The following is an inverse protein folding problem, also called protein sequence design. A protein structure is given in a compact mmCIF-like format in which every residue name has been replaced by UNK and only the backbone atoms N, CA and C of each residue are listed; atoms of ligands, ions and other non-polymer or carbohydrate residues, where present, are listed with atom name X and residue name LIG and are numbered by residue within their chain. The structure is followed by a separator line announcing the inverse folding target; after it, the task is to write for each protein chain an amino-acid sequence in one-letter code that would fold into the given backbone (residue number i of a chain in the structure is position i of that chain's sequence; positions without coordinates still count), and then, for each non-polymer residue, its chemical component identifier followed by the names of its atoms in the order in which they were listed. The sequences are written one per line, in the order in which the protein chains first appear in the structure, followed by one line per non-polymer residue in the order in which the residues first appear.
data_IF_522188584298
#
_entry.id   IF_522188584298
#
_cell.length_a   1.000
_cell.length_b   1.000
_cell.length_c   1.000
_cell.angle_alpha   90.00
_cell.angle_beta   90.00
_cell.angle_gamma   90.00
#
_symmetry.space_group_name_H-M   'P 1'
#
loop_
_entity.id
_entity.type
_entity.pdbx_description
1 polymer ?
#
# COMPACT_ATOMS: atom_id res chain seq x y z
N UNK A 1 -17.33 26.99 34.65
CA UNK A 1 -16.85 26.50 33.75
C UNK A 1 -16.70 24.77 35.05
N UNK A 2 -17.60 24.08 34.91
CA UNK A 2 -17.30 22.67 36.05
C UNK A 2 -16.32 21.89 35.89
N UNK A 3 -15.16 20.75 36.94
CA UNK A 3 -14.42 20.26 36.57
C UNK A 3 -15.01 19.17 35.62
N UNK A 4 -15.80 18.35 35.56
CA UNK A 4 -16.25 17.63 34.42
C UNK A 4 -16.00 18.13 32.74
N UNK A 5 -16.45 19.60 32.74
CA UNK A 5 -16.18 20.13 31.37
C UNK A 5 -14.84 20.43 31.35
N UNK A 6 -14.13 20.82 31.90
CA UNK A 6 -12.76 20.92 31.95
C UNK A 6 -11.74 19.38 31.45
N UNK A 7 -12.59 18.25 31.97
CA UNK A 7 -12.48 17.17 31.76
C UNK A 7 -12.76 16.67 29.97
N UNK A 8 -13.77 16.67 30.48
CA UNK A 8 -14.40 16.37 28.57
C UNK A 8 -13.41 17.54 27.43
N UNK A 9 -13.63 18.59 28.10
CA UNK A 9 -13.45 19.57 26.39
C UNK A 9 -11.95 20.08 26.12
N UNK A 10 -10.84 19.46 27.57
CA UNK A 10 -9.40 19.63 27.39
C UNK A 10 -8.88 18.17 27.52
N UNK A 11 -9.24 17.72 28.63
CA UNK A 11 -8.22 16.06 29.08
C UNK A 11 -8.49 15.47 28.10
N UNK A 12 -9.70 14.84 28.01
CA UNK A 12 -10.21 14.02 26.90
C UNK A 12 -9.32 14.48 25.36
N UNK A 13 -9.66 15.55 24.82
CA UNK A 13 -9.09 15.14 23.63
C UNK A 13 -7.47 15.80 23.58
N UNK A 14 -6.86 16.36 24.72
CA UNK A 14 -5.47 15.83 24.82
C UNK A 14 -4.79 14.55 25.22
N UNK A 15 -5.46 13.79 25.65
CA UNK A 15 -4.97 12.49 25.99
C UNK A 15 -5.54 11.80 24.61
N UNK A 16 -6.67 12.27 23.83
CA UNK A 16 -6.87 11.52 22.65
C UNK A 16 -5.84 11.72 21.71
N UNK A 17 -5.33 13.16 21.10
CA UNK A 17 -4.47 13.37 20.65
C UNK A 17 -2.90 12.81 20.52
N UNK A 18 -2.75 12.34 22.00
CA UNK A 18 -1.08 11.91 22.48
C UNK A 18 -1.21 10.46 21.94
N UNK A 19 -2.21 9.95 22.33
CA UNK A 19 -2.80 8.46 21.61
C UNK A 19 -2.43 8.33 20.39
N UNK A 20 -3.42 8.86 19.81
CA UNK A 20 -3.63 9.24 18.32
C UNK A 20 -2.17 9.07 17.41
N UNK A 21 -1.20 9.62 17.83
CA UNK A 21 0.28 9.99 17.64
C UNK A 21 0.77 9.04 18.09
N UNK A 22 0.99 8.06 19.21
CA UNK A 22 1.88 6.87 19.51
C UNK A 22 1.25 5.95 18.37
N UNK A 23 -0.11 5.76 17.57
CA UNK A 23 -0.64 4.55 17.22
C UNK A 23 -0.05 5.00 15.89
N UNK A 24 0.56 6.34 15.22
CA UNK A 24 1.21 6.52 14.36
C UNK A 24 2.47 5.65 14.04
N UNK A 25 3.40 5.77 15.00
CA UNK A 25 4.32 4.73 14.80
C UNK A 25 4.45 3.20 14.79
N UNK A 26 3.16 2.64 14.61
CA UNK A 26 3.38 1.17 13.99
C UNK A 26 3.65 0.82 12.56
N UNK A 27 2.91 1.72 12.03
CA UNK A 27 2.69 1.76 10.51
C UNK A 27 3.98 2.00 10.14
N UNK A 28 4.93 3.55 10.77
CA UNK A 28 6.32 3.63 10.09
C UNK A 28 7.38 3.07 10.55
N UNK A 29 6.87 1.91 11.62
CA UNK A 29 8.37 0.55 11.51
C UNK A 29 7.80 -0.44 10.70
N UNK A 30 6.90 -0.51 10.40
CA UNK A 30 6.24 -1.49 9.28
C UNK A 30 7.14 -1.20 7.98
N UNK A 31 6.53 -0.09 7.13
CA UNK A 31 7.47 0.31 5.94
C UNK A 31 8.73 0.43 5.89
N UNK A 32 9.41 1.19 7.16
CA UNK A 32 11.11 1.40 7.52
C UNK A 32 11.58 -0.38 7.06
N UNK A 33 11.30 -1.19 7.94
CA UNK A 33 11.56 -2.71 7.32
C UNK A 33 11.23 -2.83 5.94
N UNK A 34 10.37 -2.47 5.15
CA UNK A 34 10.27 -2.77 3.79
C UNK A 34 11.01 -2.15 2.92
N UNK A 35 11.23 -0.86 3.12
CA UNK A 35 12.37 -0.21 2.42
C UNK A 35 13.96 -0.56 2.92
N UNK A 36 14.27 -1.19 4.18
CA UNK A 36 15.10 -1.94 4.63
C UNK A 36 15.71 -3.04 3.40
N UNK A 37 14.32 -3.80 3.16
CA UNK A 37 14.31 -5.26 2.07
C UNK A 37 14.78 -4.76 1.17
N UNK A 38 13.90 -3.68 0.67
CA UNK A 38 13.86 -3.24 -0.71
C UNK A 38 12.31 -3.89 -1.19
N UNK A 39 11.76 -4.49 -0.31
CA UNK A 39 10.38 -4.80 -0.83
C UNK A 39 9.45 -5.03 0.22
N UNK A 40 7.92 -4.51 -0.52
CA UNK A 40 6.85 -4.60 0.10
C UNK A 40 6.22 -6.02 0.62
N UNK A 41 6.97 -7.20 0.49
CA UNK A 41 6.55 -8.42 0.66
C UNK A 41 4.67 -8.44 1.19
N UNK A 42 4.15 -8.42 2.46
CA UNK A 42 2.93 -9.10 3.19
C UNK A 42 2.26 -7.49 3.11
N UNK A 43 3.09 -6.58 3.25
CA UNK A 43 2.60 -4.69 3.82
C UNK A 43 1.70 -4.65 2.68
N UNK A 44 -0.07 -4.53 2.58
CA UNK A 44 -0.75 -3.50 1.85
C UNK A 44 -0.42 -2.28 2.20
N UNK A 45 -0.11 -1.59 0.87
CA UNK A 45 0.33 -0.06 1.30
C UNK A 45 -1.29 1.05 0.99
N UNK A 46 -1.94 0.28 0.65
CA UNK A 46 -3.77 0.97 0.09
C UNK A 46 -4.27 1.19 1.86
N UNK A 47 -3.87 1.27 2.65
CA UNK A 47 -4.71 1.77 4.33
C UNK A 47 -4.11 2.95 4.42
N UNK A 48 -3.01 3.11 3.93
CA UNK A 48 -1.90 4.56 3.64
C UNK A 48 -2.68 5.70 2.78
N UNK A 49 -3.25 5.42 1.84
CA UNK A 49 -4.30 6.11 1.21
C UNK A 49 -5.08 6.27 1.80
N UNK A 50 -6.20 5.86 2.40
CA UNK A 50 -7.00 6.27 2.97
C UNK A 50 -6.92 6.96 4.33
N UNK A 51 -5.66 6.64 5.19
CA UNK A 51 -4.92 7.48 6.07
C UNK A 51 -4.98 8.80 6.21
N UNK A 52 -3.84 9.22 5.02
CA UNK A 52 -3.95 10.47 4.60
C UNK A 52 -5.35 11.07 3.96
N UNK A 53 -5.95 10.80 3.31
CA UNK A 53 -7.34 11.30 3.13
C UNK A 53 -8.03 11.25 4.54
N UNK A 54 -7.72 10.73 5.65
CA UNK A 54 -8.51 10.67 6.70
C UNK A 54 -7.87 12.43 7.52
N UNK A 55 -6.55 12.09 7.48
CA UNK A 55 -5.86 12.80 8.46
C UNK A 55 -6.28 13.86 8.10
N UNK A 56 -5.88 14.48 6.40
CA UNK A 56 -6.03 15.39 6.16
C UNK A 56 -7.93 16.32 6.09
N UNK A 57 -8.57 15.35 6.04
CA UNK A 57 -10.48 15.60 5.84
C UNK A 57 -10.61 16.44 7.55
N UNK A 58 -10.09 15.65 8.86
CA UNK A 58 -10.18 15.86 9.82
C UNK A 58 -9.22 16.79 10.21
N UNK A 59 -8.41 17.17 9.65
CA UNK A 59 -7.83 18.69 9.84
C UNK A 59 -8.34 20.23 9.28
N UNK A 60 -8.97 19.60 8.39
CA UNK A 60 -9.98 20.95 7.32
C UNK A 60 -11.17 20.76 8.61
N UNK A 61 -11.92 19.75 8.78
CA UNK A 61 -13.17 19.79 9.40
C UNK A 61 -12.69 20.39 10.91
N UNK A 62 -11.84 20.09 11.60
CA UNK A 62 -11.21 21.18 12.40
C UNK A 62 -10.95 22.53 12.12
N UNK A 63 -10.50 22.71 10.89
CA UNK A 63 -10.12 24.29 11.16
C UNK A 63 -11.75 24.88 10.73
N UNK A 64 -12.64 24.46 10.33
CA UNK A 64 -14.07 25.15 9.68
C UNK A 64 -14.86 25.18 11.24
N UNK A 65 -14.66 24.35 12.07
CA UNK A 65 -15.06 24.04 13.70
C UNK A 65 -14.62 24.52 14.50
N UNK A 66 -13.17 25.86 14.24
CA UNK A 66 -12.24 26.05 14.93
C UNK A 66 -11.94 25.25 16.45
N UNK A 67 -11.56 23.93 16.03
CA UNK A 67 -11.28 22.66 17.09
C UNK A 67 -9.75 22.76 16.93
N UNK A 68 -8.85 22.87 17.45
CA UNK A 68 -7.34 23.12 17.60
C UNK A 68 -7.11 21.68 18.01
N UNK A 69 -7.91 20.72 18.90
CA UNK A 69 -7.50 19.65 18.93
C UNK A 69 -7.36 18.57 18.09
N UNK A 70 -8.88 18.92 17.41
CA UNK A 70 -8.98 17.86 16.29
C UNK A 70 -7.63 17.99 15.27
N UNK A 71 -7.02 19.22 14.03
CA UNK A 71 -6.23 19.89 14.24
C UNK A 71 -5.20 19.10 14.39
N UNK A 72 -4.83 19.37 15.98
CA UNK A 72 -3.55 18.96 16.60
C UNK A 72 -2.97 17.09 16.55
N UNK A 73 -4.27 16.86 16.53
CA UNK A 73 -4.29 14.86 16.54
C UNK A 73 -3.79 15.11 15.47
N UNK A 74 -4.49 15.49 13.94
CA UNK A 74 -4.60 14.50 12.81
C UNK A 74 -3.00 15.29 11.97
N UNK A 75 -2.54 16.16 12.52
CA UNK A 75 -1.51 16.80 11.61
C UNK A 75 -0.19 16.18 11.89
N UNK A 76 0.22 15.02 13.41
CA UNK A 76 1.61 13.96 13.45
C UNK A 76 1.50 12.74 12.19
N UNK A 77 -0.20 12.58 12.21
CA UNK A 77 -0.82 11.31 11.59
C UNK A 77 -0.87 11.61 9.99
N UNK A 78 -1.08 13.05 9.22
CA UNK A 78 -1.09 13.61 8.40
C UNK A 78 0.65 13.77 7.47
N UNK A 79 1.56 13.77 8.35
CA UNK A 79 2.80 14.06 7.93
C UNK A 79 3.50 12.21 7.63
N UNK A 80 3.14 11.70 8.42
CA UNK A 80 3.45 10.08 8.49
C UNK A 80 2.53 9.47 7.67
N UNK A 81 1.47 10.29 7.13
CA UNK A 81 0.38 8.95 6.06
C UNK A 81 1.24 9.85 4.67
N UNK A 82 2.03 10.73 4.91
CA UNK A 82 2.96 10.87 3.57
C UNK A 82 3.74 10.19 3.34
N UNK A 83 4.80 10.38 4.27
CA UNK A 83 6.05 9.32 4.20
C UNK A 83 5.57 7.86 4.02
N UNK A 84 4.31 7.56 4.31
CA UNK A 84 4.21 6.11 4.35
C UNK A 84 3.94 5.94 2.88
N UNK A 85 3.11 6.82 2.30
CA UNK A 85 2.69 6.52 0.70
C UNK A 85 3.83 6.96 -0.01
N UNK A 86 4.36 8.28 -0.13
CA UNK A 86 5.83 7.86 -0.92
C UNK A 86 6.87 7.15 -0.68
N UNK A 87 7.44 5.97 0.70
CA UNK A 87 7.79 4.90 1.09
C UNK A 87 6.86 3.74 -0.06
N UNK A 88 5.97 3.87 0.25
CA UNK A 88 5.16 2.52 -0.60
C UNK A 88 5.19 2.99 -2.34
N UNK A 89 5.05 4.12 -2.23
CA UNK A 89 5.38 4.43 -4.26
C UNK A 89 6.69 4.14 -4.46
N UNK A 90 7.94 4.07 -3.87
CA UNK A 90 9.28 4.05 -3.88
C UNK A 90 9.28 2.70 -3.60
N UNK A 91 8.79 1.61 -3.28
CA UNK A 91 9.01 0.47 -2.99
C UNK A 91 8.57 -0.51 -4.84
N UNK A 92 7.45 0.31 -5.06
CA UNK A 92 5.88 -0.04 -6.16
C UNK A 92 7.14 0.31 -7.86
N UNK A 93 7.73 1.25 -7.86
CA UNK A 93 8.49 1.61 -8.64
C UNK A 93 10.22 0.71 -8.94
N UNK A 94 10.34 0.07 -7.77
CA UNK A 94 11.71 -0.36 -7.79
C UNK A 94 11.25 -2.03 -8.09
N UNK A 95 10.22 -2.42 -7.56
CA UNK A 95 9.66 -3.64 -8.39
C UNK A 95 9.50 -3.43 -9.74
N UNK A 96 8.62 -2.38 -10.36
CA UNK A 96 8.60 -2.44 -11.75
C UNK A 96 9.82 -2.30 -12.38
N UNK A 97 10.79 -1.47 -11.96
CA UNK A 97 12.07 -1.36 -12.71
C UNK A 97 12.87 -2.84 -12.83
N UNK A 98 12.91 -3.67 -11.28
CA UNK A 98 13.58 -5.00 -11.19
C UNK A 98 13.12 -5.72 -12.28
N UNK A 99 11.59 -5.91 -12.46
CA UNK A 99 10.72 -6.65 -13.42
C UNK A 99 11.15 -6.38 -15.27
N UNK A 100 11.13 -4.93 -15.32
CA UNK A 100 11.53 -4.58 -16.88
C UNK A 100 12.94 -5.30 -16.79
N UNK A 101 14.04 -4.82 -15.84
CA UNK A 101 15.51 -5.09 -16.01
C UNK A 101 15.84 -6.58 -16.33
N UNK A 102 14.53 -7.81 -15.96
CA UNK A 102 14.76 -8.85 -15.68
C UNK A 102 14.01 -9.46 -17.18
N UNK A 103 12.96 -8.70 -17.60
CA UNK A 103 12.57 -8.77 -19.06
C UNK A 103 13.70 -9.03 -20.51
N UNK A 104 14.12 -7.92 -19.96
CA UNK A 104 15.30 -7.38 -21.05
C UNK A 104 16.20 -8.26 -20.79
N UNK A 105 16.72 -8.37 -19.64
CA UNK A 105 18.07 -9.80 -19.66
C UNK A 105 17.56 -11.01 -20.51
N UNK A 106 16.02 -11.59 -20.20
CA UNK A 106 15.41 -12.77 -20.71
C UNK A 106 15.33 -12.69 -22.39
N UNK A 107 14.66 -11.60 -22.68
CA UNK A 107 14.65 -11.16 -24.37
C UNK A 107 15.87 -11.03 -24.71
N UNK A 108 16.68 -10.53 -24.71
CA UNK A 108 18.25 -10.48 -25.03
C UNK A 108 18.88 -11.88 -25.11
N UNK A 109 19.07 -12.74 -24.22
CA UNK A 109 19.14 -14.01 -23.91
C UNK A 109 18.53 -14.85 -25.09
N UNK A 110 16.83 -15.16 -25.32
CA UNK A 110 16.19 -15.28 -26.14
C UNK A 110 16.80 -15.08 -27.59
N UNK A 111 16.62 -14.14 -27.71
CA UNK A 111 17.81 -13.44 -29.10
C UNK A 111 18.88 -13.70 -29.37
N UNK A 112 19.50 -13.57 -28.88
CA UNK A 112 21.11 -14.42 -28.54
C UNK A 112 21.11 -15.76 -29.27
N UNK A 113 20.35 -16.68 -28.68
CA UNK A 113 20.07 -17.75 -28.91
C UNK A 113 19.12 -18.23 -30.11
N UNK A 114 18.14 -17.70 -30.56
CA UNK A 114 17.74 -17.34 -32.34
C UNK A 114 19.16 -17.33 -32.88
N UNK A 115 19.53 -16.28 -32.60
CA UNK A 115 20.61 -15.51 -33.69
C UNK A 115 21.87 -16.68 -33.80
N UNK A 116 22.06 -17.49 -32.84
CA UNK A 116 22.81 -18.65 -32.69
C UNK A 116 22.56 -19.43 -33.88
N UNK A 117 21.36 -20.10 -33.34
CA UNK A 117 21.04 -20.89 -33.74
C UNK A 117 20.55 -21.09 -35.39
N UNK A 118 20.07 -20.03 -35.83
CA UNK A 118 19.97 -19.45 -37.58
C UNK A 118 21.69 -19.20 -37.85
N UNK A 119 22.40 -18.74 -36.88
CA UNK A 119 24.31 -18.96 -37.49
C UNK A 119 24.70 -20.57 -37.73
N UNK A 120 24.22 -21.49 -36.80
CA UNK A 120 24.39 -23.21 -37.09
C UNK A 120 23.89 -23.87 -38.32
N UNK A 121 22.38 -23.41 -38.59
CA UNK A 121 21.59 -23.77 -39.03
C UNK A 121 22.04 -23.15 -40.59
N UNK A 122 22.84 -22.01 -40.94
CA UNK A 122 22.94 -21.07 -42.15
C UNK A 122 24.62 -22.08 -42.41
N UNK A 123 25.19 -22.71 -41.74
CA UNK A 123 26.11 -23.13 -41.96
C UNK A 123 26.67 -24.54 -42.59
N UNK A 124 25.57 -25.32 -41.82
CA UNK A 124 25.11 -26.56 -42.34
C UNK A 124 24.78 -27.09 -43.83
N UNK A 125 23.73 -25.48 -44.21
CA UNK A 125 23.68 -25.57 -45.19
C UNK A 125 24.34 -24.97 -46.45
N UNK A 126 25.75 -25.34 -46.52
CA UNK A 126 26.64 -25.24 -47.40
C UNK A 126 26.45 -25.81 -48.58
N UNK A 127 26.09 -25.63 -49.86
CA UNK A 127 26.05 -26.52 -50.46
C UNK A 127 27.19 -27.36 -50.65
N UNK A 128 26.91 -28.58 -51.41
CA UNK A 128 27.92 -29.34 -52.04
C UNK A 128 28.76 -28.82 -52.91
N UNK A 129 30.44 -28.16 -52.97
CA UNK A 129 31.33 -28.25 -53.64
C UNK A 129 30.96 -29.14 -54.66
N UNK A 130 29.90 -28.66 -56.02
CA UNK A 130 30.08 -28.75 -57.46
C UNK A 130 28.64 -27.64 -58.43
N UNK A 131 30.09 -27.56 -59.11
CA UNK A 131 28.91 -26.34 -60.53
C UNK A 131 28.48 -25.12 -59.85
N UNK A 132 29.45 -24.30 -60.35
CA UNK A 132 29.08 -22.74 -60.02
C UNK A 132 28.27 -22.95 -61.48
N UNK A 133 27.20 -21.58 -61.48
CA UNK A 133 26.32 -21.35 -62.63
C UNK A 133 25.47 -21.89 -62.41
N UNK A 134 24.00 -21.36 -62.04
CA UNK A 134 22.54 -21.31 -62.37
C UNK A 134 21.52 -20.84 -61.67
N UNK A 135 21.48 -20.65 -60.53
CA UNK A 135 20.43 -20.79 -59.61
C UNK A 135 20.28 -19.08 -59.19
N UNK A 136 19.86 -18.07 -60.61
CA UNK A 136 19.81 -16.90 -60.20
C UNK A 136 18.11 -15.88 -60.49
N UNK A 137 17.59 -16.92 -61.29
CA UNK A 137 16.18 -17.39 -61.65
C UNK A 137 14.96 -17.56 -61.65
N UNK A 138 14.71 -18.06 -60.30
CA UNK A 138 14.01 -19.15 -60.15
C UNK A 138 13.35 -18.93 -58.46
N UNK A 139 13.58 -17.69 -57.53
CA UNK A 139 13.26 -17.72 -56.60
C UNK A 139 12.56 -16.11 -56.74
N UNK A 140 12.23 -15.68 -57.69
CA UNK A 140 11.41 -14.33 -57.74
C UNK A 140 9.92 -14.70 -58.17
N UNK A 141 9.41 -16.33 -58.10
CA UNK A 141 8.12 -16.10 -58.70
C UNK A 141 7.27 -17.39 -57.48
N UNK A 142 7.58 -17.81 -56.86
CA UNK A 142 6.98 -18.78 -55.58
C UNK A 142 7.28 -19.21 -54.31
N UNK A 143 7.09 -17.97 -53.66
CA UNK A 143 6.39 -17.72 -52.39
C UNK A 143 5.68 -16.49 -51.85
N UNK A 144 4.33 -16.87 -52.18
CA UNK A 144 3.64 -15.89 -51.79
C UNK A 144 2.69 -16.84 -50.49
N UNK A 145 2.30 -16.39 -49.55
CA UNK A 145 1.94 -16.84 -48.17
C UNK A 145 2.27 -17.91 -47.35
N UNK A 146 2.92 -18.41 -46.62
CA UNK A 146 2.17 -18.36 -44.68
C UNK A 146 2.75 -17.77 -43.85
N UNK A 147 2.20 -17.30 -42.83
CA UNK A 147 2.92 -16.80 -41.30
C UNK A 147 2.45 -16.14 -40.99
N UNK A 148 1.29 -16.09 -40.51
CA UNK A 148 0.59 -15.29 -39.17
C UNK A 148 0.93 -15.38 -37.97
N UNK A 149 1.45 -13.75 -37.28
CA UNK A 149 1.46 -13.55 -36.19
C UNK A 149 1.77 -12.29 -36.32
N UNK A 150 0.18 -11.48 -35.92
CA UNK A 150 -0.51 -11.28 -34.88
C UNK A 150 0.73 -10.09 -33.87
N UNK A 151 0.38 -9.16 -34.05
CA UNK A 151 0.40 -8.04 -33.46
C UNK A 151 1.83 -7.34 -32.39
N UNK A 152 2.86 -7.17 -32.67
CA UNK A 152 3.70 -6.31 -32.38
C UNK A 152 3.48 -5.30 -32.15
N UNK A 153 2.50 -4.38 -30.85
CA UNK A 153 2.07 -2.96 -31.17
C UNK A 153 3.65 -2.31 -30.76
N UNK A 154 4.50 -1.63 -31.30
CA UNK A 154 5.22 -0.90 -31.36
C UNK A 154 5.13 -0.01 -29.88
N UNK A 155 5.98 -0.38 -29.17
CA UNK A 155 6.08 -0.14 -27.72
C UNK A 155 7.45 1.29 -27.58
N UNK A 156 7.94 1.58 -29.04
CA UNK A 156 8.73 2.53 -29.02
C UNK A 156 8.85 4.22 -28.92
N UNK A 157 7.64 4.35 -27.69
CA UNK A 157 7.55 5.50 -26.77
C UNK A 157 7.27 4.79 -25.83
N UNK A 158 8.98 5.05 -24.81
CA UNK A 158 9.19 5.43 -22.98
C UNK A 158 8.35 5.68 -22.46
N UNK A 159 7.02 5.51 -21.74
CA UNK A 159 6.02 6.78 -20.95
C UNK A 159 6.74 6.98 -20.05
N UNK A 160 7.81 7.88 -20.55
CA UNK A 160 8.50 8.36 -19.33
C UNK A 160 8.04 9.12 -17.98
N UNK A 161 6.61 9.31 -17.97
CA UNK A 161 5.94 9.59 -16.95
C UNK A 161 4.60 8.40 -16.26
N UNK A 162 5.08 7.20 -16.37
CA UNK A 162 4.18 5.79 -15.86
C UNK A 162 4.27 6.45 -14.31
N UNK A 163 3.09 6.91 -13.79
CA UNK A 163 2.41 6.41 -12.60
C UNK A 163 2.49 5.00 -12.24
N UNK A 164 3.06 4.54 -10.46
CA UNK A 164 2.14 3.42 -9.61
C UNK A 164 1.29 3.74 -9.43
N UNK A 165 0.51 3.01 -9.40
CA UNK A 165 -1.01 2.70 -8.57
C UNK A 165 -0.92 3.11 -7.09
N UNK A 166 -0.23 2.98 -6.45
CA UNK A 166 -0.28 3.99 -4.39
C UNK A 166 0.34 5.34 -5.25
N UNK A 167 0.40 5.92 -6.12
CA UNK A 167 0.96 7.78 -6.33
C UNK A 167 -0.45 8.18 -7.05
N UNK A 168 -0.95 7.69 -8.14
CA UNK A 168 -1.94 7.71 -8.74
C UNK A 168 -3.30 7.64 -7.91
N UNK A 169 -3.23 6.64 -7.07
CA UNK A 169 -4.55 6.56 -6.09
C UNK A 169 -4.47 7.70 -4.47
N UNK A 170 -3.26 8.32 -4.36
CA UNK A 170 -2.87 8.86 -3.44
C UNK A 170 -3.33 10.22 -3.79
N UNK A 171 -2.73 10.92 -4.98
CA UNK A 171 -3.25 11.95 -6.01
C UNK A 171 -4.23 12.35 -5.89
N UNK A 172 -5.24 11.14 -6.46
CA UNK A 172 -6.91 11.85 -6.66
C UNK A 172 -7.42 11.67 -5.21
N UNK A 173 -6.97 11.00 -4.21
CA UNK A 173 -7.82 11.30 -2.68
C UNK A 173 -6.94 13.00 -2.47
N UNK A 174 -5.70 13.12 -2.56
CA UNK A 174 -5.38 14.64 -2.20
C UNK A 174 -6.17 15.71 -3.17
N UNK A 175 -6.42 15.48 -4.43
CA UNK A 175 -6.79 16.37 -5.25
C UNK A 175 -8.27 16.58 -4.84
N UNK A 176 -9.02 15.31 -4.93
CA UNK A 176 -10.46 15.39 -4.03
C UNK A 176 -10.59 16.31 -2.59
N UNK A 177 -9.72 16.36 -1.94
CA UNK A 177 -9.75 16.79 -0.56
C UNK A 177 -9.84 18.32 -1.29
N UNK A 178 -8.98 18.42 -2.04
CA UNK A 178 -8.09 20.22 -2.32
C UNK A 178 -9.41 20.88 -2.87
N UNK A 179 -10.47 20.07 -3.80
CA UNK A 179 -11.75 20.50 -4.51
C UNK A 179 -12.37 20.74 -3.15
N UNK A 180 -12.50 19.22 -2.67
CA UNK A 180 -14.15 19.73 -1.57
C UNK A 180 -13.92 21.08 -0.53
N UNK A 181 -12.31 21.07 -0.38
CA UNK A 181 -11.93 22.01 0.72
C UNK A 181 -11.85 23.58 0.34
N UNK A 182 -11.74 23.39 -1.23
CA UNK A 182 -11.99 24.96 -2.00
C UNK A 182 -13.14 25.24 -2.12
N UNK A 183 -14.15 24.22 -2.57
CA UNK A 183 -15.34 24.33 -3.01
C UNK A 183 -16.05 24.79 -1.36
N UNK A 184 -15.84 23.79 -0.26
CA UNK A 184 -16.52 24.51 0.57
C UNK A 184 -16.09 26.19 1.14
N UNK A 185 -14.62 26.14 0.91
CA UNK A 185 -14.32 27.78 1.52
C UNK A 185 -14.45 28.63 0.79
N UNK A 186 -14.87 28.78 -0.52
CA UNK A 186 -15.74 29.52 -1.40
C UNK A 186 -16.64 29.68 -1.63
N UNK A 187 -17.36 28.76 -1.97
CA UNK A 187 -19.12 28.55 -2.70
C UNK A 187 -19.91 28.11 -1.69
N UNK A 188 -19.52 27.96 -0.28
CA UNK A 188 -20.72 28.00 0.75
C UNK A 188 -21.10 29.50 1.33
N UNK A 189 -22.06 29.43 1.69
CA UNK A 189 -22.67 30.84 2.63
C UNK A 189 -22.23 30.91 3.68
N UNK A 190 -21.80 30.19 4.60
CA UNK A 190 -21.88 30.02 5.56
C UNK A 190 -20.83 28.68 6.09
N UNK A 191 -19.99 28.55 7.48
CA UNK A 191 -19.15 27.76 7.90
C UNK A 191 -19.75 26.79 8.49
N UNK A 192 -21.33 26.88 8.64
CA UNK A 192 -22.05 25.21 9.25
C UNK A 192 -22.03 24.44 8.14
N UNK A 193 -22.43 25.49 6.79
CA UNK A 193 -22.53 24.29 5.76
C UNK A 193 -21.33 23.65 5.55
N UNK A 194 -20.06 24.22 5.29
CA UNK A 194 -18.85 24.02 4.97
C UNK A 194 -18.57 22.69 5.64
N UNK A 195 -18.26 23.27 7.00
CA UNK A 195 -18.44 22.20 8.14
C UNK A 195 -19.14 21.03 7.99
N UNK A 196 -20.43 20.95 7.60
CA UNK A 196 -21.48 19.72 7.71
C UNK A 196 -20.89 19.24 5.98
N UNK A 197 -20.35 19.44 5.39
CA UNK A 197 -19.86 19.25 4.05
C UNK A 197 -18.79 18.16 4.25
N UNK A 198 -17.79 18.81 4.87
CA UNK A 198 -16.33 18.32 5.28
C UNK A 198 -16.48 17.22 6.36
N UNK A 199 -17.56 16.86 7.80
CA UNK A 199 -17.70 16.37 8.42
C UNK A 199 -18.32 15.13 7.55
N UNK A 200 -19.01 15.06 6.88
CA UNK A 200 -19.80 14.02 6.15
C UNK A 200 -18.66 13.31 5.08
N UNK A 201 -18.00 14.14 4.73
CA UNK A 201 -17.25 13.75 3.45
C UNK A 201 -16.19 12.64 4.55
N UNK A 202 -15.23 13.44 5.63
CA UNK A 202 -14.25 12.46 6.19
C UNK A 202 -15.25 11.41 6.96
N UNK A 203 -16.24 11.35 7.25
CA UNK A 203 -16.54 9.78 8.05
C UNK A 203 -17.15 9.03 6.53
N UNK A 204 -17.46 9.65 5.82
CA UNK A 204 -17.40 8.16 3.97
C UNK A 204 -15.87 8.01 4.14
N UNK A 205 -15.02 8.84 4.20
CA UNK A 205 -13.57 8.67 4.39
C UNK A 205 -13.68 6.91 5.85
N UNK A 206 -13.64 7.77 6.57
CA UNK A 206 -13.64 6.49 7.81
C UNK A 206 -14.15 5.07 7.79
N UNK A 207 -15.54 4.99 6.83
CA UNK A 207 -15.91 3.68 6.54
C UNK A 207 -15.03 2.80 5.47
N UNK A 208 -14.69 3.24 4.60
CA UNK A 208 -13.19 2.55 4.49
C UNK A 208 -11.67 1.95 4.94
N UNK A 209 -11.59 3.06 6.39
CA UNK A 209 -10.39 3.06 7.06
C UNK A 209 -10.78 1.59 8.24
N UNK A 210 -12.06 1.72 8.09
CA UNK A 210 -12.18 0.39 9.13
C UNK A 210 -12.75 -0.91 8.32
N UNK A 211 -12.26 -0.65 6.96
CA UNK A 211 -12.35 -2.40 6.55
C UNK A 211 -11.20 -2.64 6.85
N UNK A 212 -10.32 -2.47 6.85
CA UNK A 212 -9.00 -3.30 7.96
C UNK A 212 -9.31 -3.71 9.14
N UNK A 213 -9.82 -3.57 10.45
CA UNK A 213 -10.15 -4.03 11.66
C UNK A 213 -11.63 -5.07 11.03
N UNK A 214 -12.29 -4.88 10.43
CA UNK A 214 -13.30 -5.39 9.79
C UNK A 214 -12.81 -6.74 9.37
N UNK A 215 -12.22 -6.60 7.83
CA UNK A 215 -11.31 -7.80 7.84
C UNK A 215 -10.34 -8.65 8.84
N UNK A 216 -9.86 -8.25 9.68
CA UNK A 216 -9.12 -8.78 10.89
C UNK A 216 -9.98 -9.67 11.55
N UNK A 217 -11.59 -8.78 11.88
CA UNK A 217 -12.20 -9.81 12.43
C UNK A 217 -12.52 -10.89 11.57
N UNK A 218 -13.08 -10.50 10.39
CA UNK A 218 -13.52 -11.91 9.93
C UNK A 218 -12.62 -12.99 9.79
N UNK A 219 -11.13 -12.90 9.39
CA UNK A 219 -9.97 -13.01 9.39
C UNK A 219 -10.04 -14.49 10.98
N UNK A 220 -9.79 -13.59 12.07
CA UNK A 220 -10.20 -14.03 13.45
C UNK A 220 -11.35 -15.19 13.48
N UNK A 221 -12.23 -14.96 13.01
CA UNK A 221 -13.61 -15.47 12.95
C UNK A 221 -13.69 -16.91 12.04
N UNK A 222 -12.70 -17.00 10.94
CA UNK A 222 -12.55 -18.09 9.76
C UNK A 222 -11.81 -18.86 10.48
N UNK A 223 -10.01 -18.48 11.02
CA UNK A 223 -9.10 -19.20 10.99
C UNK A 223 -9.57 -20.09 12.77
N UNK A 224 -10.06 -19.40 13.50
CA UNK A 224 -10.00 -19.60 15.24
C UNK A 224 -8.81 -19.02 15.35
N UNK A 225 -7.80 -18.13 15.00
CA UNK A 225 -6.64 -17.65 15.57
C UNK A 225 -6.76 -16.10 15.36
N UNK A 226 -6.54 -15.72 17.17
CA UNK A 226 -6.51 -14.70 16.89
C UNK A 226 -4.67 -13.51 16.71
N UNK A 227 -3.90 -14.10 16.00
CA UNK A 227 -2.66 -13.50 15.97
C UNK A 227 -2.60 -12.70 15.41
N UNK A 228 -3.59 -12.62 14.28
CA UNK A 228 -3.85 -11.25 13.07
C UNK A 228 -4.04 -9.57 14.28
N UNK A 229 -4.65 -9.88 15.14
CA UNK A 229 -4.72 -8.79 16.43
C UNK A 229 -3.22 -8.50 17.10
N UNK A 230 -3.17 -7.42 16.94
CA UNK A 230 -2.22 -6.78 18.07
C UNK A 230 -2.48 -6.25 19.11
N UNK A 231 -2.71 -6.63 20.10
CA UNK A 231 -3.39 -6.52 21.39
C UNK A 231 -2.74 -5.04 22.21
N UNK A 232 -1.78 -4.42 22.10
CA UNK A 232 -1.44 -2.92 22.18
C UNK A 232 -1.82 -2.26 21.56
N UNK A 233 -1.46 -2.33 19.91
CA UNK A 233 -2.39 -1.62 19.00
C UNK A 233 -4.00 -1.43 19.56
N UNK A 234 -4.87 -2.34 19.87
CA UNK A 234 -5.98 -2.89 19.95
C UNK A 234 -6.19 -1.86 21.22
N UNK A 235 -5.52 -2.09 22.26
CA UNK A 235 -6.02 -1.57 23.43
C UNK A 235 -5.48 0.00 23.70
N UNK A 236 -4.72 0.56 22.80
CA UNK A 236 -4.85 2.40 22.44
C UNK A 236 -5.83 2.65 21.70
N UNK A 237 -6.30 1.63 20.71
CA UNK A 237 -7.18 2.30 19.70
C UNK A 237 -8.85 2.65 20.06
N UNK A 238 -8.78 1.51 21.70
CA UNK A 238 -10.24 1.33 22.44
C UNK A 238 -9.89 3.16 23.48
N UNK A 239 -8.84 3.11 23.83
CA UNK A 239 -8.63 4.41 24.57
C UNK A 239 -8.78 4.96 23.77
N UNK A 240 -8.42 5.62 23.17
CA UNK A 240 -8.34 6.68 22.05
C UNK A 240 -9.71 6.85 21.50
N UNK A 241 -10.10 6.51 21.00
CA UNK A 241 -12.09 6.27 20.30
C UNK A 241 -12.84 6.41 21.67
N UNK A 242 -12.39 6.24 22.79
CA UNK A 242 -13.50 6.35 24.19
C UNK A 242 -13.38 8.33 24.30
N UNK A 243 -12.26 8.09 24.31
CA UNK A 243 -11.95 9.88 24.43
C UNK A 243 -12.02 10.55 23.49
N UNK A 244 -12.10 10.89 22.40
CA UNK A 244 -12.40 11.42 21.13
C UNK A 244 -13.89 11.35 21.34
N UNK A 245 -14.92 10.39 21.62
CA UNK A 245 -16.25 10.22 21.62
C UNK A 245 -16.88 10.58 22.66
N UNK A 246 -16.26 10.81 24.00
CA UNK A 246 -16.84 11.81 25.48
C UNK A 246 -16.33 13.14 24.65
N UNK A 247 -15.63 13.06 24.11
CA UNK A 247 -14.70 14.84 23.86
C UNK A 247 -16.45 15.37 22.56
N UNK A 248 -16.36 14.60 21.57
CA UNK A 248 -17.39 14.91 20.61
C UNK A 248 -18.73 15.08 21.49
N UNK A 249 -19.53 14.07 22.51
CA UNK A 249 -20.32 14.26 22.96
C UNK A 249 -20.50 15.52 24.08
N UNK A 250 -18.86 15.83 24.40
CA UNK A 250 -19.44 17.24 25.26
C UNK A 250 -19.62 18.33 24.30
N UNK A 251 -19.12 18.30 23.26
CA UNK A 251 -19.28 19.26 22.04
C UNK A 251 -20.55 19.14 20.95
N UNK A 252 -21.37 18.05 21.46
CA UNK A 252 -22.66 17.75 20.85
C UNK A 252 -22.31 17.60 19.51
N UNK A 253 -21.29 16.88 19.26
CA UNK A 253 -20.84 17.39 17.69
C UNK A 253 -20.92 15.57 17.03
N UNK A 254 -21.94 15.26 16.36
CA UNK A 254 -22.31 14.17 15.80
C UNK A 254 -20.95 13.62 15.01
N UNK A 255 -20.24 14.37 14.20
CA UNK A 255 -19.49 14.27 13.21
C UNK A 255 -18.06 13.77 13.87
N UNK A 256 -18.21 14.25 15.26
CA UNK A 256 -16.58 13.59 15.85
C UNK A 256 -17.22 12.06 16.75
N UNK A 257 -18.28 11.94 16.84
CA UNK A 257 -19.08 10.91 17.90
C UNK A 257 -19.19 9.36 16.94
N UNK A 258 -20.17 9.55 15.84
CA UNK A 258 -20.30 8.85 15.07
C UNK A 258 -18.85 7.81 14.92
N UNK A 259 -18.15 8.58 13.99
CA UNK A 259 -16.70 7.18 13.59
C UNK A 259 -16.39 6.60 15.37
N UNK A 260 -16.11 7.33 16.18
CA UNK A 260 -15.35 7.31 17.07
C UNK A 260 -15.87 5.76 18.01
N UNK A 261 -17.40 6.48 17.81
CA UNK A 261 -18.54 5.15 18.05
C UNK A 261 -18.31 3.53 17.69
N UNK A 262 -18.38 4.03 15.85
CA UNK A 262 -18.14 2.57 15.40
C UNK A 262 -16.79 2.00 16.00
N UNK A 263 -15.52 2.76 15.95
CA UNK A 263 -14.32 2.14 16.12
C UNK A 263 -14.37 1.58 17.71
N UNK A 264 -14.66 2.36 18.38
CA UNK A 264 -15.19 1.54 19.66
C UNK A 264 -15.90 0.77 19.67
N UNK A 265 -17.04 0.26 19.02
CA UNK A 265 -17.40 -1.11 18.69
C UNK A 265 -17.16 -1.91 18.20
N UNK A 266 -15.82 -1.08 17.38
CA UNK A 266 -15.18 -3.14 16.20
C UNK A 266 -14.05 -2.95 17.15
N UNK A 267 -13.16 -2.18 18.08
CA UNK A 267 -12.07 -2.46 19.14
C UNK A 267 -13.09 -3.31 19.98
N UNK A 268 -14.21 -3.26 20.59
CA UNK A 268 -15.14 -4.06 21.88
C UNK A 268 -15.18 -5.50 20.91
N UNK A 269 -15.13 -5.82 19.78
CA UNK A 269 -15.96 -6.85 19.36
C UNK A 269 -14.25 -7.69 19.07
N UNK A 270 -13.10 -6.87 18.51
CA UNK A 270 -12.04 -7.81 18.58
C UNK A 270 -11.24 -7.75 19.47
N UNK A 271 -11.46 -7.33 20.90
CA UNK A 271 -11.25 -7.65 22.31
C UNK A 271 -12.31 -9.21 22.29
N UNK A 272 -13.45 -9.12 22.16
CA UNK A 272 -14.25 -10.35 22.51
C UNK A 272 -13.47 -11.33 21.92
N UNK A 273 -12.87 -11.26 20.77
CA UNK A 273 -12.70 -12.15 19.91
C UNK A 273 -11.27 -12.82 20.60
N UNK A 274 -10.35 -12.12 21.33
CA UNK A 274 -9.23 -12.47 21.94
C UNK A 274 -9.03 -12.99 22.39
N UNK A 275 -10.26 -12.85 23.46
CA UNK A 275 -10.58 -13.80 24.93
C UNK A 275 -11.29 -15.14 24.60
N UNK A 276 -11.82 -15.40 23.42
CA UNK A 276 -12.44 -16.56 22.94
C UNK A 276 -11.69 -17.50 22.13
N UNK A 277 -10.98 -16.73 21.53
CA UNK A 277 -9.58 -17.38 20.43
C UNK A 277 -8.46 -17.42 20.91
N UNK A 278 -8.01 -18.43 21.11
CA UNK A 278 -6.44 -18.33 21.95
C UNK A 278 -5.18 -18.22 20.51
N UNK A 279 -4.19 -17.22 20.63
CA UNK A 279 -3.00 -17.30 19.86
C UNK A 279 -2.68 -19.27 19.46
N UNK A 280 -2.62 -19.34 18.27
CA UNK A 280 -2.40 -20.69 17.57
C UNK A 280 -0.46 -20.79 18.15
N UNK A 281 -0.01 -21.56 19.16
CA UNK A 281 1.55 -21.63 19.29
C UNK A 281 1.90 -22.15 17.86
N UNK A 282 2.55 -22.23 16.99
CA UNK A 282 3.04 -23.05 15.93
C UNK A 282 3.53 -21.80 15.17
N UNK A 283 2.95 -20.31 15.60
CA UNK A 283 3.47 -19.04 14.50
C UNK A 283 4.21 -18.27 15.59
N UNK A 284 4.35 -18.45 16.84
CA UNK A 284 5.35 -17.98 18.19
C UNK A 284 6.78 -18.32 17.88
N UNK A 285 6.64 -20.22 17.70
CA UNK A 285 8.05 -20.69 17.35
C UNK A 285 8.58 -20.38 16.23
N UNK A 286 7.67 -20.17 14.97
CA UNK A 286 8.14 -19.51 13.74
C UNK A 286 8.90 -18.00 13.79
N UNK A 287 8.18 -17.00 15.03
CA UNK A 287 8.67 -15.75 14.91
C UNK A 287 9.69 -15.93 15.97
N UNK A 288 10.04 -16.64 17.21
CA UNK A 288 11.25 -16.55 18.13
C UNK A 288 12.21 -17.54 17.16
N UNK A 289 11.91 -18.22 16.59
CA UNK A 289 13.06 -18.86 15.24
C UNK A 289 13.21 -17.98 14.04
N UNK A 290 12.78 -17.30 13.90
CA UNK A 290 12.75 -16.28 12.58
C UNK A 290 14.05 -15.46 13.01
N UNK A 291 14.53 -15.18 13.52
CA UNK A 291 15.71 -14.66 14.12
C UNK A 291 16.95 -15.48 13.97
N UNK A 292 16.77 -16.08 12.56
CA UNK A 292 17.75 -16.33 11.87
C UNK A 292 18.74 -15.55 11.99
N UNK A 293 20.26 -15.42 12.08
CA UNK A 293 21.75 -15.24 12.04
C UNK A 293 21.87 -14.75 10.62
N UNK A 294 21.05 -13.56 9.76
CA UNK A 294 21.75 -13.27 9.51
C UNK A 294 22.71 -12.09 9.65
N UNK A 295 24.22 -13.11 9.99
CA UNK A 295 25.44 -12.79 9.90
C UNK A 295 25.54 -11.67 8.88
N UNK A 296 25.78 -10.51 9.46
CA UNK A 296 26.33 -9.38 8.55
C UNK A 296 27.75 -10.06 7.74
N UNK A 297 27.36 -10.40 6.41
CA UNK A 297 28.94 -10.32 5.70
C UNK A 297 29.87 -9.60 6.26
N UNK A 298 31.03 -10.02 6.84
CA UNK A 298 31.78 -9.34 6.87
C UNK A 298 32.92 -9.01 5.96
N UNK A 299 32.85 -9.03 4.70
CA UNK A 299 33.35 -8.35 4.06
C UNK A 299 33.13 -7.81 2.09
N UNK A 300 32.96 -6.93 2.03
CA UNK A 300 32.63 -6.33 0.57
C UNK A 300 32.66 -7.30 -0.32
N UNK A 301 33.31 -8.55 -0.49
CA UNK A 301 33.55 -9.43 -1.90
C UNK A 301 32.28 -10.19 -1.78
N UNK A 302 31.07 -10.32 -1.54
CA UNK A 302 30.05 -11.31 -1.63
C UNK A 302 29.03 -10.98 -2.66
N UNK A 303 29.08 -9.60 -2.94
CA UNK A 303 27.98 -9.52 -3.88
C UNK A 303 28.27 -9.72 -5.06
N UNK A 304 28.25 -11.04 -5.59
CA UNK A 304 27.82 -11.36 -6.60
C UNK A 304 26.56 -12.17 -6.67
N UNK A 305 25.59 -12.01 -7.84
CA UNK A 305 24.26 -12.60 -7.77
C UNK A 305 24.02 -14.12 -8.23
N UNK A 306 24.03 -14.78 -7.16
CA UNK A 306 23.66 -16.36 -6.83
C UNK A 306 22.97 -16.46 -7.72
N UNK A 307 22.75 -17.55 -9.15
CA UNK A 307 21.43 -17.98 -10.01
C UNK A 307 20.69 -18.87 -9.47
N UNK A 308 19.22 -18.30 -9.52
CA UNK A 308 18.14 -18.98 -8.94
C UNK A 308 17.90 -20.00 -9.35
N UNK A 309 18.20 -21.50 -9.18
CA UNK A 309 17.78 -22.41 -9.56
C UNK A 309 16.48 -22.66 -9.66
N UNK A 310 16.16 -23.17 -11.00
CA UNK A 310 14.63 -24.01 -11.34
C UNK A 310 14.39 -24.65 -10.86
N UNK A 311 13.24 -24.46 -9.98
CA UNK A 311 12.46 -25.88 -9.63
C UNK A 311 11.12 -26.08 -10.70
N UNK A 312 11.63 -27.00 -11.79
CA UNK A 312 10.32 -27.10 -12.85
C UNK A 312 10.52 -28.47 -12.31
N UNK A 313 8.95 -29.15 -12.08
CA UNK A 313 8.13 -30.53 -12.05
C UNK A 313 7.56 -30.95 -10.94
N UNK A 314 6.71 -30.32 -10.77
CA UNK A 314 5.77 -31.67 -10.19
C UNK A 314 4.10 -30.60 -10.00
N UNK A 315 3.18 -30.64 -10.80
CA UNK A 315 1.82 -30.73 -11.35
C UNK A 315 1.17 -31.17 -12.61
N UNK A 316 0.96 -32.58 -12.44
CA UNK A 316 0.33 -32.86 -13.40
C UNK A 316 -1.03 -33.96 -12.34
#
# INVERSE_FOLDING_TARGET
MTLLEIFLLYVCPTIGSIIATMMYASALHDLRRALWVGDLGVLDPFPFIFAAGCTLGWIIYGYFQWDPFLVAANLPGFFVSLWLNYGAAKLQYYRVFQRRMERNATSSHHHNMVAQQQGEERWDASPPLDSQEEEEEVAAVLGGAVGSSMGDTDDSHPDLLFFVPQETNFFRIMVAWAILATYASWFTTDKQTASTLCGWAVNVNMVFFYGAPLHTIRSVVRTHDSSAIHRPTLSMSLINTSFWMLYGVARTNVVIVAPNAAGFLLGVAQSILCMYYPVRKGRLGAVENGTTRISAPSSIHDMTPQPIAQDVDDFV
#
